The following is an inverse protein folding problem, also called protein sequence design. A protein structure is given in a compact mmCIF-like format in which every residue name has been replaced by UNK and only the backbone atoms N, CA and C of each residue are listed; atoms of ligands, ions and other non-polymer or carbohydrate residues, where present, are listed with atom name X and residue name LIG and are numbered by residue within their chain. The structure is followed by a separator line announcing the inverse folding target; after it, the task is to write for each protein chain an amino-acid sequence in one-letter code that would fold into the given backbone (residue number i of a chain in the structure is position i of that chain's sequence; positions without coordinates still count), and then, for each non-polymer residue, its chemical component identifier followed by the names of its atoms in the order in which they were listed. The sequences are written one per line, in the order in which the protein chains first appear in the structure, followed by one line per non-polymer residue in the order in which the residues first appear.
data_IF_453023779773
#
_entry.id   IF_453023779773
#
_cell.length_a   1.000
_cell.length_b   1.000
_cell.length_c   1.000
_cell.angle_alpha   90.00
_cell.angle_beta   90.00
_cell.angle_gamma   90.00
#
_symmetry.space_group_name_H-M   'P 1'
#
loop_
_entity.id
_entity.type
_entity.pdbx_description
1 polymer ?
#
# COMPACT_ATOMS: atom_id res chain seq x y z
N UNK A 1 20.18 -1.79 5.16
CA UNK A 1 20.07 -1.24 4.48
C UNK A 1 19.23 0.69 5.24
N UNK A 2 18.68 -0.05 6.17
CA UNK A 2 18.01 1.67 6.85
C UNK A 2 18.97 2.29 7.62
N UNK A 3 20.26 1.82 7.89
CA UNK A 3 20.94 2.61 8.22
C UNK A 3 21.58 3.79 8.01
N UNK A 4 22.17 3.58 6.80
CA UNK A 4 22.69 4.34 5.44
C UNK A 4 21.99 5.39 5.53
N UNK A 5 20.40 5.23 5.02
CA UNK A 5 19.39 5.93 4.71
C UNK A 5 19.66 7.14 6.24
N UNK A 6 19.68 7.02 7.26
CA UNK A 6 19.69 7.74 8.15
C UNK A 6 20.62 8.91 8.56
N UNK A 7 22.12 8.18 8.09
CA UNK A 7 23.13 9.20 8.97
C UNK A 7 23.88 10.10 7.38
N UNK A 8 23.46 9.78 6.16
CA UNK A 8 24.35 9.81 5.42
C UNK A 8 23.70 11.16 4.30
N UNK A 9 22.88 11.69 4.21
CA UNK A 9 21.71 11.77 3.37
C UNK A 9 21.48 13.09 3.26
N UNK A 10 21.73 13.93 2.40
CA UNK A 10 21.29 15.70 1.75
C UNK A 10 19.75 15.61 2.53
N UNK A 11 19.13 17.02 2.72
CA UNK A 11 17.90 17.74 3.53
C UNK A 11 16.62 16.79 2.70
N UNK A 12 17.39 16.72 1.61
CA UNK A 12 15.87 16.19 0.11
C UNK A 12 15.67 14.97 0.61
N UNK A 13 16.72 14.06 0.78
CA UNK A 13 16.51 12.34 1.09
C UNK A 13 16.04 12.43 3.10
N UNK A 14 16.30 13.20 3.84
CA UNK A 14 14.97 13.27 5.17
C UNK A 14 13.80 13.40 5.06
N UNK A 15 13.63 14.03 4.60
CA UNK A 15 11.62 14.24 3.93
C UNK A 15 11.28 13.19 3.39
N UNK A 16 12.17 12.75 2.40
CA UNK A 16 11.87 11.46 1.08
C UNK A 16 11.70 10.18 2.37
N UNK A 17 12.74 10.46 3.23
CA UNK A 17 12.22 9.06 4.30
C UNK A 17 11.11 8.93 5.02
N UNK A 18 10.41 10.13 5.49
CA UNK A 18 9.15 9.84 5.94
C UNK A 18 8.32 9.10 5.44
N UNK A 19 7.98 9.56 3.97
CA UNK A 19 7.35 9.06 3.62
C UNK A 19 7.27 7.42 2.64
N UNK A 20 8.87 6.90 2.67
CA UNK A 20 8.89 5.41 2.85
C UNK A 20 8.70 4.80 3.54
N UNK A 21 8.94 5.51 5.02
CA UNK A 21 8.61 4.82 6.20
C UNK A 21 7.46 4.72 6.25
N UNK A 22 6.43 5.66 6.25
CA UNK A 22 4.44 5.72 6.34
C UNK A 22 4.45 4.45 5.47
N UNK A 23 5.30 4.09 3.94
CA UNK A 23 4.32 3.27 3.07
C UNK A 23 4.98 1.85 3.65
N UNK A 24 6.22 1.77 4.09
CA UNK A 24 6.35 0.52 5.03
C UNK A 24 5.62 0.23 6.20
N UNK A 25 5.63 1.03 6.98
CA UNK A 25 4.80 0.54 7.52
C UNK A 25 3.16 0.02 7.83
N UNK A 26 2.39 1.09 6.43
CA UNK A 26 1.34 0.53 6.16
C UNK A 26 1.35 -0.71 5.51
N UNK A 27 2.54 -1.37 4.46
CA UNK A 27 2.53 -2.23 3.94
C UNK A 27 2.52 -3.54 5.10
N UNK A 28 3.30 -3.23 5.93
CA UNK A 28 3.87 -4.18 6.80
C UNK A 28 2.41 -4.58 7.92
N UNK A 29 1.79 -3.50 7.86
CA UNK A 29 0.58 -3.49 8.96
C UNK A 29 -0.77 -4.24 8.12
N UNK A 30 -0.50 -4.24 6.71
CA UNK A 30 -1.54 -5.19 5.62
C UNK A 30 -1.09 -6.72 5.46
N UNK A 31 0.23 -7.07 5.49
CA UNK A 31 0.91 -8.56 5.52
C UNK A 31 0.15 -8.84 6.93
N UNK A 32 0.29 -8.02 7.60
CA UNK A 32 0.37 -8.57 9.31
C UNK A 32 -1.05 -9.21 9.58
N UNK A 33 -1.88 -7.91 9.36
CA UNK A 33 -3.79 -8.29 8.92
C UNK A 33 -4.11 -9.58 8.23
N UNK A 34 -3.44 -9.91 7.08
CA UNK A 34 -3.81 -10.58 6.39
C UNK A 34 -3.23 -11.93 6.66
N UNK A 35 -2.25 -11.92 7.08
CA UNK A 35 -1.48 -13.09 7.77
C UNK A 35 -2.55 -13.70 8.82
N UNK A 36 -3.21 -12.93 9.55
CA UNK A 36 -3.88 -12.97 10.89
C UNK A 36 -5.36 -13.63 10.12
N UNK A 37 -6.07 -13.24 9.34
CA UNK A 37 -7.39 -13.19 8.85
C UNK A 37 -7.32 -14.60 7.52
N UNK A 38 -6.22 -14.70 7.32
CA UNK A 38 -6.06 -15.91 5.88
C UNK A 38 -7.10 -15.43 5.08
N UNK A 39 -7.68 -14.70 4.44
CA UNK A 39 -9.10 -14.64 4.05
C UNK A 39 -9.45 -15.66 2.51
N UNK A 40 -10.32 -15.97 2.29
CA UNK A 40 -10.71 -16.22 0.89
C UNK A 40 -11.88 -15.52 0.96
N UNK A 41 -11.95 -15.10 -0.32
CA UNK A 41 -13.17 -13.97 -0.71
C UNK A 41 -14.39 -15.22 -2.30
N UNK A 42 -15.08 -15.39 -1.63
CA UNK A 42 -16.23 -15.67 -2.50
C UNK A 42 -17.29 -14.77 -3.33
N UNK A 43 -17.15 -14.22 -4.17
CA UNK A 43 -17.69 -13.25 -4.75
C UNK A 43 -18.88 -13.74 -5.21
N UNK A 44 -20.04 -13.32 -5.34
CA UNK A 44 -21.39 -13.87 -5.75
C UNK A 44 -21.74 -12.95 -6.26
N UNK A 45 -22.92 -13.02 -7.09
CA UNK A 45 -23.68 -12.21 -7.97
C UNK A 45 -23.77 -10.70 -7.22
N UNK A 46 -24.24 -10.59 -6.00
CA UNK A 46 -24.39 -9.72 -5.48
C UNK A 46 -24.19 -9.48 -3.43
N UNK A 47 -24.03 -10.41 -2.97
CA UNK A 47 -23.50 -10.77 -1.98
C UNK A 47 -21.62 -10.86 -2.02
N UNK A 48 -20.70 -10.24 -0.78
CA UNK A 48 -19.79 -10.61 -0.87
C UNK A 48 -19.26 -11.30 0.84
N UNK A 49 -19.18 -12.70 0.35
CA UNK A 49 -18.62 -13.97 1.56
C UNK A 49 -17.33 -13.83 1.61
N UNK A 50 -16.78 -13.82 2.73
CA UNK A 50 -15.40 -13.62 3.13
C UNK A 50 -15.20 -15.07 4.49
N UNK A 51 -14.14 -15.59 3.81
CA UNK A 51 -13.76 -17.09 4.89
C UNK A 51 -13.02 -16.44 5.35
N UNK A 52 -12.78 -16.10 6.24
CA UNK A 52 -10.89 -16.13 7.33
C UNK A 52 -10.45 -17.55 7.66
N UNK A 53 -9.42 -17.78 6.99
CA UNK A 53 -9.00 -19.24 7.96
C UNK A 53 -7.42 -19.21 8.91
N UNK A 54 -7.66 -17.85 9.45
CA UNK A 54 -6.09 -17.13 9.73
C UNK A 54 -6.66 -17.50 11.43
N UNK A 55 -5.97 -16.79 12.23
CA UNK A 55 -5.87 -16.94 13.69
C UNK A 55 -6.69 -16.35 14.26
N UNK A 56 -7.84 -15.51 14.08
CA UNK A 56 -8.78 -14.52 14.03
C UNK A 56 -9.82 -15.85 14.52
N UNK A 57 -10.02 -16.44 13.55
CA UNK A 57 -11.31 -17.21 14.10
C UNK A 57 -11.64 -17.90 15.04
N UNK A 58 -10.22 -18.18 16.06
CA UNK A 58 -10.42 -18.46 17.36
C UNK A 58 -10.72 -17.84 18.50
N UNK A 59 -10.89 -16.42 17.67
CA UNK A 59 -11.38 -14.81 18.92
C UNK A 59 -12.67 -15.33 18.74
N UNK A 60 -12.73 -14.44 17.31
CA UNK A 60 -14.47 -14.45 17.58
C UNK A 60 -14.50 -13.92 15.73
N UNK A 61 -15.69 -13.68 15.12
CA UNK A 61 -16.19 -13.17 14.21
C UNK A 61 -15.92 -11.83 13.86
N UNK A 62 -16.32 -11.32 14.68
CA UNK A 62 -16.38 -9.38 14.94
C UNK A 62 -14.75 -9.01 14.92
N UNK A 63 -14.08 -10.02 15.50
CA UNK A 63 -12.47 -9.34 15.38
C UNK A 63 -12.02 -9.83 13.68
N UNK A 64 -12.33 -11.01 13.03
CA UNK A 64 -12.36 -10.84 11.74
C UNK A 64 -12.38 -10.14 11.04
N UNK A 65 -13.94 -9.40 11.01
CA UNK A 65 -14.24 -8.06 10.58
C UNK A 65 -13.39 -7.01 10.64
N UNK A 66 -12.88 -6.54 11.74
CA UNK A 66 -12.34 -5.56 11.87
C UNK A 66 -11.03 -6.00 11.56
N UNK A 67 -10.47 -7.02 11.82
CA UNK A 67 -8.74 -7.11 11.11
C UNK A 67 -9.10 -7.07 9.55
N UNK A 68 -10.83 -7.36 9.12
CA UNK A 68 -10.49 -7.40 7.32
C UNK A 68 -10.46 -5.55 7.02
N UNK A 69 -11.35 -5.39 7.83
CA UNK A 69 -11.30 -3.81 7.65
C UNK A 69 -10.00 -2.74 7.84
N UNK A 70 -9.28 -3.28 8.53
CA UNK A 70 -8.32 -2.79 9.24
C UNK A 70 -6.76 -3.19 7.78
N UNK A 71 -6.69 -4.25 7.01
CA UNK A 71 -6.59 -4.46 6.09
C UNK A 71 -6.75 -3.96 4.94
N UNK A 72 -8.17 -3.76 4.40
CA UNK A 72 -8.16 -2.83 3.69
C UNK A 72 -7.79 -1.50 3.30
N UNK A 73 -7.77 -1.05 5.03
CA UNK A 73 -7.08 0.15 4.99
C UNK A 73 -5.83 0.65 4.48
N UNK A 74 -5.30 -0.38 5.31
CA UNK A 74 -3.79 -0.24 4.66
C UNK A 74 -3.24 -0.47 3.27
N UNK A 75 -4.21 -1.24 2.87
CA UNK A 75 -3.81 -1.64 1.10
C UNK A 75 -3.96 -0.54 0.82
N UNK A 76 -5.54 0.39 0.71
CA UNK A 76 -5.39 1.51 -0.08
C UNK A 76 -4.54 2.71 0.33
N UNK A 77 -4.03 2.47 2.04
CA UNK A 77 -3.30 3.66 2.67
C UNK A 77 -1.57 3.55 1.75
N UNK A 78 -1.22 2.54 2.40
CA UNK A 78 -0.10 1.99 0.83
C UNK A 78 0.09 2.37 -0.31
N UNK A 79 -1.17 2.19 -1.24
CA UNK A 79 -0.87 2.63 -2.69
C UNK A 79 -1.14 3.99 -2.67
N UNK A 80 -2.13 4.91 -1.96
CA UNK A 80 -1.62 6.31 -2.43
C UNK A 80 -0.11 6.89 -1.35
N UNK A 81 -0.02 5.95 -0.38
CA UNK A 81 1.76 6.25 0.14
C UNK A 81 2.63 6.17 -0.87
N UNK A 82 2.49 4.91 -1.93
CA UNK A 82 3.74 4.99 -2.53
C UNK A 82 3.06 5.61 -3.99
N UNK A 83 2.43 6.33 -4.76
CA UNK A 83 1.89 7.49 -5.68
C UNK A 83 2.32 8.50 -5.13
N UNK A 84 2.46 8.82 -3.46
CA UNK A 84 3.04 10.31 -3.19
C UNK A 84 4.50 9.86 -2.97
N UNK A 85 4.66 8.89 -3.16
CA UNK A 85 6.61 8.86 -2.95
C UNK A 85 7.08 9.39 -4.16
N UNK A 86 6.11 8.78 -5.29
CA UNK A 86 6.82 8.67 -6.73
C UNK A 86 6.66 10.49 -7.40
N UNK A 87 5.51 10.71 -7.15
CA UNK A 87 5.14 12.19 -7.37
C UNK A 87 6.17 12.97 -6.42
N UNK A 88 6.35 12.74 -5.47
CA UNK A 88 7.11 13.28 -4.46
C UNK A 88 8.42 13.77 -5.24
N UNK A 89 9.27 12.58 -5.51
CA UNK A 89 10.88 12.57 -6.52
C UNK A 89 10.60 12.62 -7.85
N UNK A 90 9.68 13.30 -8.57
CA UNK A 90 9.30 13.84 -9.42
C UNK A 90 9.26 15.03 -8.92
N UNK A 91 8.62 15.84 -8.04
CA UNK A 91 8.50 16.99 -7.80
C UNK A 91 9.93 17.54 -7.53
N UNK A 92 10.98 17.39 -6.60
CA UNK A 92 12.08 17.52 -6.37
C UNK A 92 13.03 17.58 -7.55
N UNK A 93 13.06 17.03 -8.75
CA UNK A 93 13.61 16.90 -10.06
C UNK A 93 13.12 18.35 -10.31
N UNK A 94 12.08 18.86 -10.25
CA UNK A 94 11.77 20.25 -11.25
C UNK A 94 11.36 21.49 -9.99
N UNK A 95 11.35 21.09 -8.96
CA UNK A 95 11.17 22.50 -7.91
C UNK A 95 11.82 21.97 -6.46
N UNK A 96 12.12 23.32 -6.07
CA UNK A 96 12.96 23.09 -4.47
C UNK A 96 12.17 22.05 -3.47
N UNK A 97 12.75 21.71 -2.89
CA UNK A 97 12.47 20.26 -1.49
C UNK A 97 11.57 20.83 -0.72
N UNK A 98 10.18 20.69 -0.54
CA UNK A 98 9.12 21.33 0.39
C UNK A 98 9.28 21.00 1.84
N UNK A 99 8.86 21.44 2.47
CA UNK A 99 9.40 21.30 4.36
C UNK A 99 9.02 19.74 4.41
N UNK A 100 9.65 19.58 5.76
CA UNK A 100 8.99 18.67 6.56
C UNK A 100 7.52 18.53 7.01
N UNK A 101 7.03 19.57 7.33
CA UNK A 101 5.41 20.31 8.04
C UNK A 101 4.65 19.63 7.07
N UNK A 102 5.12 20.28 5.66
CA UNK A 102 4.45 20.49 4.15
C UNK A 102 3.99 18.59 4.24
N UNK A 103 5.08 18.09 4.04
CA UNK A 103 4.92 16.42 3.67
C UNK A 103 3.79 15.90 4.84
N UNK A 104 4.07 16.03 6.25
CA UNK A 104 3.33 15.51 7.00
C UNK A 104 1.72 15.71 7.40
N UNK A 105 1.36 17.45 6.43
CA UNK A 105 0.45 17.56 6.54
C UNK A 105 -0.04 16.70 5.14
N UNK A 106 0.18 16.57 4.39
CA UNK A 106 0.03 15.71 3.25
C UNK A 106 0.00 14.73 3.32
N UNK A 107 0.42 14.01 4.43
CA UNK A 107 0.23 12.52 4.64
C UNK A 107 -1.06 12.29 5.82
N UNK A 108 -1.46 13.59 6.36
CA UNK A 108 -2.55 13.64 6.88
C UNK A 108 -3.89 13.72 6.26
N UNK A 109 -3.54 14.48 5.05
CA UNK A 109 -4.68 15.08 4.29
C UNK A 109 -5.29 13.26 3.70
N UNK A 110 -4.22 12.33 3.23
CA UNK A 110 -4.22 11.21 2.29
C UNK A 110 -4.56 10.44 3.69
N UNK A 111 -4.17 9.83 4.71
CA UNK A 111 -4.60 9.41 5.79
C UNK A 111 -6.07 9.67 6.00
N UNK A 112 -6.95 10.83 6.37
CA UNK A 112 -7.81 10.96 7.05
C UNK A 112 -9.04 10.33 6.18
N UNK A 113 -9.39 10.74 4.95
CA UNK A 113 -10.05 9.83 3.99
C UNK A 113 -9.81 8.13 3.76
N UNK A 114 -8.94 7.48 4.22
CA UNK A 114 -8.81 6.10 3.92
C UNK A 114 -9.20 5.72 5.38
N UNK A 115 -8.89 6.51 6.80
CA UNK A 115 -9.48 6.23 8.01
C UNK A 115 -10.78 6.39 8.16
N UNK A 116 -11.54 7.59 7.91
CA UNK A 116 -12.72 8.03 7.31
C UNK A 116 -13.88 6.27 6.76
N UNK A 117 -13.08 5.65 5.24
CA UNK A 117 -13.94 4.93 4.66
C UNK A 117 -13.68 3.23 5.67
N UNK A 118 -12.53 3.17 6.27
CA UNK A 118 -12.77 2.09 7.00
C UNK A 118 -13.86 1.94 8.52
N UNK A 119 -13.82 3.06 8.98
CA UNK A 119 -14.84 3.42 10.07
C UNK A 119 -16.21 3.24 9.47
N UNK A 120 -16.48 3.86 8.42
CA UNK A 120 -17.70 3.20 7.67
C UNK A 120 -18.01 1.91 7.27
N UNK A 121 -17.21 1.21 7.17
CA UNK A 121 -17.04 -0.20 6.33
C UNK A 121 -17.09 -0.97 8.04
N UNK A 122 -16.83 -0.67 9.11
CA UNK A 122 -16.97 -1.06 10.21
C UNK A 122 -18.43 -1.21 10.53
N UNK A 123 -18.96 -0.59 10.13
CA UNK A 123 -21.03 -0.90 10.41
C UNK A 123 -21.92 -1.98 9.01
N UNK A 124 -20.51 -2.09 8.27
CA UNK A 124 -21.43 -2.87 7.06
C UNK A 124 -21.42 -4.68 7.22
N UNK A 125 -21.10 -4.96 8.64
CA UNK A 125 -21.06 -6.61 8.53
C UNK A 125 -22.44 -6.63 8.67
N UNK A 126 -22.77 -7.64 8.26
CA UNK A 126 -24.12 -8.39 8.19
C UNK A 126 -24.41 -9.60 9.28
N UNK A 127 -25.34 -10.00 10.02
CA UNK A 127 -25.60 -11.39 10.64
C UNK A 127 -24.31 -12.59 9.72
N UNK A 128 -24.10 -13.28 10.02
CA UNK A 128 -23.13 -14.35 9.63
C UNK A 128 -24.20 -15.79 9.41
N UNK A 129 -25.49 -15.35 9.95
CA UNK A 129 -26.56 -16.73 9.73
C UNK A 129 -27.16 -16.28 8.19
N UNK A 130 -27.52 -14.84 8.39
CA UNK A 130 -28.13 -13.91 6.78
C UNK A 130 -27.46 -14.35 5.53
N UNK A 131 -26.47 -14.48 6.00
CA UNK A 131 -25.39 -14.44 5.06
C UNK A 131 -24.93 -15.65 4.13
N UNK A 132 -24.61 -16.84 5.56
CA UNK A 132 -24.54 -18.47 5.49
C UNK A 132 -25.95 -18.77 4.37
N UNK A 133 -27.23 -18.15 4.79
CA UNK A 133 -28.72 -18.47 4.10
C UNK A 133 -28.58 -17.97 2.63
N UNK A 134 -27.92 -17.01 2.56
CA UNK A 134 -28.22 -16.28 1.16
C UNK A 134 -26.94 -17.22 -0.13
N UNK A 135 -26.29 -17.70 1.00
CA UNK A 135 -24.99 -18.32 0.09
C UNK A 135 -25.47 -19.63 -0.17
N UNK A 136 -26.07 -20.13 0.98
CA UNK A 136 -26.49 -21.73 0.43
C UNK A 136 -27.25 -21.74 -0.58
N UNK A 137 -28.16 -20.85 -0.73
CA UNK A 137 -29.13 -20.06 -1.81
C UNK A 137 -28.81 -19.85 -3.32
N UNK A 138 -27.35 -19.15 -3.18
CA UNK A 138 -26.70 -19.28 -4.18
C UNK A 138 -25.28 -20.23 -4.60
N UNK A 139 -25.05 -20.79 -4.33
CA UNK A 139 -24.48 -21.77 -4.45
C UNK A 139 -24.80 -23.13 -3.31
N UNK A 140 -25.87 -24.36 -3.80
CA UNK A 140 -26.16 -25.27 -3.20
C UNK A 140 -25.37 -26.22 -3.22
N UNK A 141 -24.38 -26.39 -3.63
CA UNK A 141 -23.34 -27.24 -4.31
C UNK A 141 -22.01 -26.58 -3.33
N UNK A 142 -22.21 -25.96 -2.64
CA UNK A 142 -20.75 -25.53 -1.71
C UNK A 142 -21.34 -26.02 -0.16
N UNK A 143 -20.22 -26.78 0.27
CA UNK A 143 -20.77 -27.08 1.63
C UNK A 143 -19.86 -26.34 2.55
N UNK A 144 -20.64 -25.94 3.44
CA UNK A 144 -20.08 -24.57 5.03
C UNK A 144 -20.13 -25.48 5.74
N UNK A 145 -19.80 -26.63 6.10
CA UNK A 145 -19.91 -27.57 7.26
C UNK A 145 -18.78 -27.37 7.68
N UNK A 146 -17.62 -27.34 7.13
CA UNK A 146 -16.25 -26.97 7.56
C UNK A 146 -15.47 -25.42 7.83
N UNK A 147 -16.43 -24.91 7.74
CA UNK A 147 -16.52 -23.29 8.08
C UNK A 147 -16.77 -22.28 9.30
N UNK A 148 -15.56 -22.42 9.88
CA UNK A 148 -16.15 -21.87 11.33
C UNK A 148 -16.70 -20.65 11.74
N UNK A 149 -16.21 -19.80 10.32
CA UNK A 149 -16.86 -18.50 10.74
C UNK A 149 -16.64 -17.70 9.02
N UNK A 150 -17.72 -16.96 8.73
CA UNK A 150 -18.36 -16.08 7.53
C UNK A 150 -18.34 -14.68 8.02
N UNK A 151 -17.66 -13.88 7.08
CA UNK A 151 -18.27 -12.31 7.48
C UNK A 151 -18.26 -11.66 6.08
N UNK A 152 -19.13 -10.76 5.99
CA UNK A 152 -19.01 -10.16 4.73
C UNK A 152 -20.56 -9.02 4.74
N UNK A 153 -20.96 -9.28 3.87
CA UNK A 153 -22.42 -8.61 3.25
C UNK A 153 -23.34 -9.17 2.20
N UNK A 154 -24.88 -9.21 2.85
CA UNK A 154 -25.76 -9.84 1.67
C UNK A 154 -25.65 -9.63 0.53
N UNK A 155 -25.82 -8.04 0.34
CA UNK A 155 -25.97 -6.98 -0.88
C UNK A 155 -25.51 -5.90 -0.88
N UNK A 156 -23.69 -6.39 -1.63
CA UNK A 156 -23.23 -5.38 -1.90
C UNK A 156 -23.51 -4.05 -2.66
N UNK A 157 -24.55 -3.74 -3.23
CA UNK A 157 -25.24 -3.46 -4.36
C UNK A 157 -25.86 -2.10 -3.39
N UNK A 158 -26.67 -2.73 -2.27
CA UNK A 158 -27.91 -2.24 -1.66
C UNK A 158 -26.98 -1.84 -0.16
N UNK A 159 -25.90 -2.09 0.48
CA UNK A 159 -25.25 -1.75 1.46
C UNK A 159 -24.14 -0.35 0.69
N UNK A 160 -24.96 0.63 1.29
CA UNK A 160 -23.98 1.73 0.57
C UNK A 160 -22.63 1.96 1.27
N UNK A 161 -22.41 1.39 2.81
CA UNK A 161 -20.47 1.26 3.33
C UNK A 161 -20.37 0.33 2.38
N UNK A 162 -20.52 -1.24 1.76
CA UNK A 162 -19.48 -1.54 1.01
C UNK A 162 -19.63 -1.32 -0.11
N UNK A 163 -20.80 -0.72 -0.91
CA UNK A 163 -20.69 -0.17 -1.97
C UNK A 163 -19.87 1.01 -2.12
N UNK A 164 -19.75 2.01 -1.33
CA UNK A 164 -18.49 2.89 -1.18
C UNK A 164 -17.00 2.46 -0.73
N UNK A 165 -17.14 1.53 -0.22
CA UNK A 165 -15.84 0.71 -0.12
C UNK A 165 -14.68 0.02 -1.34
N UNK A 166 -15.77 -0.66 -1.95
CA UNK A 166 -15.87 -1.59 -3.32
C UNK A 166 -15.40 -0.11 -4.35
N UNK A 167 -15.75 1.08 -4.54
CA UNK A 167 -15.81 1.96 -5.20
C UNK A 167 -14.73 2.47 -5.23
N UNK A 168 -13.96 3.08 -3.92
CA UNK A 168 -13.07 3.66 -3.25
C UNK A 168 -11.97 2.44 -3.85
N UNK A 169 -12.07 1.08 -3.24
CA UNK A 169 -10.95 0.28 -4.03
C UNK A 169 -10.45 0.37 -5.56
N UNK A 170 -11.79 -0.36 -5.81
CA UNK A 170 -11.45 -0.43 -7.68
C UNK A 170 -11.30 0.37 -8.26
N UNK A 171 -11.91 1.72 -8.13
CA UNK A 171 -11.67 2.72 -8.97
C UNK A 171 -10.17 3.42 -9.24
N UNK A 172 -9.33 3.69 -8.15
CA UNK A 172 -8.21 3.90 -8.22
C UNK A 172 -7.25 2.72 -8.42
N UNK A 173 -7.32 2.03 -8.50
CA UNK A 173 -6.12 1.22 -8.55
C UNK A 173 -5.94 1.45 -10.01
N UNK A 174 -6.47 1.35 -11.58
CA UNK A 174 -6.10 1.36 -12.29
C UNK A 174 -5.02 3.29 -12.74
N UNK A 175 -6.04 3.92 -12.31
CA UNK A 175 -5.50 5.44 -12.47
C UNK A 175 -4.27 5.36 -11.72
N UNK A 176 -4.35 4.90 -10.64
CA UNK A 176 -2.96 5.02 -9.55
C UNK A 176 -1.88 4.33 -10.05
N UNK A 177 -1.81 3.06 -10.69
CA UNK A 177 -0.71 2.39 -11.44
C UNK A 177 -0.31 3.26 -12.83
N UNK A 178 -1.29 3.77 -13.75
CA UNK A 178 -0.93 4.21 -14.66
C UNK A 178 -0.11 5.62 -14.29
N UNK A 179 -0.91 6.58 -13.58
CA UNK A 179 0.04 7.19 -12.79
C UNK A 179 1.66 7.38 -12.54
N UNK A 180 1.33 6.39 -11.26
CA UNK A 180 3.34 5.77 -11.21
C UNK A 180 3.94 5.40 -12.27
N UNK A 181 3.48 4.69 -13.35
CA UNK A 181 4.24 4.37 -14.20
C UNK A 181 4.52 5.59 -15.56
N UNK A 182 3.35 6.36 -15.51
CA UNK A 182 3.85 7.81 -16.32
C UNK A 182 4.81 8.37 -15.31
N UNK A 183 4.90 8.99 -14.24
CA UNK A 183 5.67 9.30 -13.29
C UNK A 183 7.05 8.94 -13.39
N UNK A 184 7.34 7.74 -13.46
CA UNK A 184 8.34 6.53 -13.26
C UNK A 184 8.99 6.80 -14.88
N UNK A 185 8.52 7.02 -16.09
CA UNK A 185 8.95 7.34 -17.09
C UNK A 185 9.52 8.94 -17.14
N UNK A 186 8.75 10.02 -16.48
CA UNK A 186 9.22 11.29 -16.79
C UNK A 186 10.35 11.02 -15.90
N UNK A 187 10.77 10.53 -14.46
CA UNK A 187 11.85 10.67 -13.96
C UNK A 187 12.89 10.50 -14.15
N UNK A 188 12.50 9.40 -14.91
CA UNK A 188 14.14 8.54 -15.56
C UNK A 188 14.26 9.43 -16.90
N UNK A 189 13.49 9.67 -17.79
CA UNK A 189 13.75 10.79 -19.22
C UNK A 189 14.43 12.11 -18.64
N UNK A 190 13.66 12.58 -17.26
CA UNK A 190 14.56 13.70 -17.26
C UNK A 190 15.71 13.73 -15.94
N UNK A 191 15.98 12.41 -15.84
CA UNK A 191 17.74 12.27 -15.10
C UNK A 191 18.16 12.13 -17.03
N UNK A 192 17.78 11.46 -17.82
CA UNK A 192 18.58 10.97 -18.89
C UNK A 192 18.96 12.13 -19.56
N UNK A 193 17.98 13.34 -19.31
CA UNK A 193 18.17 14.58 -20.12
C UNK A 193 19.26 15.54 -19.08
N UNK A 194 19.07 15.62 -17.93
CA UNK A 194 20.35 16.14 -16.69
C UNK A 194 21.72 15.23 -16.90
N UNK A 195 21.85 14.24 -17.40
CA UNK A 195 22.81 13.59 -17.55
C UNK A 195 23.74 13.34 -18.98
N UNK A 196 22.72 14.01 -20.01
CA UNK A 196 23.24 14.51 -21.33
C UNK A 196 23.82 16.29 -21.49
N UNK A 197 22.97 16.60 -20.30
CA UNK A 197 23.44 18.26 -20.09
C UNK A 197 24.58 18.63 -19.02
N UNK A 198 24.95 17.60 -18.93
CA UNK A 198 26.36 17.69 -17.65
C UNK A 198 27.72 17.61 -19.27
N UNK A 199 28.07 18.52 -18.69
CA UNK A 199 29.78 19.04 -19.37
C UNK A 199 30.51 17.55 -19.22
N UNK A 200 31.51 17.37 -19.97
CA UNK A 200 32.70 16.29 -19.99
C UNK A 200 33.07 16.46 -18.77
N UNK A 201 33.60 17.83 -18.17
CA UNK A 201 34.43 17.64 -17.09
C UNK A 201 33.75 16.93 -15.70
N UNK A 202 31.80 17.22 -15.55
CA UNK A 202 31.68 16.79 -14.13
C UNK A 202 30.95 15.52 -14.27
N UNK A 203 30.49 15.01 -16.02
CA UNK A 203 30.62 13.47 -16.15
C UNK A 203 32.60 13.04 -15.65
N UNK A 204 33.18 13.26 -15.56
CA UNK A 204 34.44 12.48 -14.79
C UNK A 204 34.73 12.27 -13.40
N UNK A 205 34.16 13.56 -12.74
CA UNK A 205 33.86 13.69 -11.57
C UNK A 205 33.14 12.94 -11.32
N UNK A 206 31.85 12.87 -11.18
CA UNK A 206 30.61 11.54 -11.09
C UNK A 206 31.40 10.21 -11.70
N UNK A 207 32.22 9.75 -12.66
CA UNK A 207 32.55 8.58 -12.66
C UNK A 207 33.37 7.99 -11.97
N UNK A 208 34.75 9.10 -11.20
CA UNK A 208 35.26 9.07 -10.49
C UNK A 208 34.71 8.84 -8.67
N UNK A 209 33.46 9.47 -8.79
CA UNK A 209 32.48 9.15 -7.31
C UNK A 209 32.04 7.85 -7.24
N UNK A 210 31.26 7.29 -8.42
CA UNK A 210 31.18 6.30 -8.75
C UNK A 210 32.25 4.93 -8.81
N UNK A 211 33.28 5.20 -9.18
CA UNK A 211 34.10 4.18 -9.47
C UNK A 211 34.86 3.95 -7.93
N UNK A 212 35.15 5.36 -6.74
CA UNK A 212 35.29 4.71 -5.43
C UNK A 212 34.15 4.20 -4.86
N UNK A 213 32.86 4.43 -5.07
CA UNK A 213 32.27 3.86 -4.58
C UNK A 213 31.96 1.97 -4.57
N UNK A 214 32.11 1.82 -5.79
CA UNK A 214 32.29 0.48 -6.35
C UNK A 214 33.81 0.17 -5.88
N UNK A 215 35.12 0.67 -6.29
CA UNK A 215 36.43 0.13 -5.39
C UNK A 215 36.19 -0.65 -4.24
N UNK A 216 35.74 0.48 -3.25
CA UNK A 216 35.13 0.31 -1.76
C UNK A 216 34.04 -0.56 -1.80
N UNK A 217 33.35 -1.55 -2.72
CA UNK A 217 32.45 -2.24 -2.65
C UNK A 217 33.52 -3.53 -3.02
N UNK A 218 34.29 -3.28 -3.73
CA UNK A 218 35.00 -4.60 -4.72
C UNK A 218 36.37 -5.26 -3.78
N UNK A 219 36.61 -3.77 -2.81
CA UNK A 219 37.66 -4.11 -1.85
C UNK A 219 37.23 -5.03 -0.60
N UNK A 220 35.85 -5.06 -0.41
CA UNK A 220 35.09 -5.79 0.90
C UNK A 220 34.95 -6.87 -0.03
N UNK A 221 35.11 -7.40 -1.07
CA UNK A 221 34.77 -9.06 -2.05
C UNK A 221 35.76 -9.54 -1.90
N UNK A 222 37.14 -9.27 -1.69
CA UNK A 222 38.17 -9.74 -2.02
C UNK A 222 39.15 -9.85 -0.40
N UNK A 223 38.63 -9.27 0.43
CA UNK A 223 39.03 -9.50 1.84
C UNK A 223 38.07 -10.02 2.64
N UNK A 224 37.53 -11.09 2.59
CA UNK A 224 37.34 -11.76 3.67
C UNK A 224 37.54 -13.17 3.82
N UNK A 225 38.46 -13.78 4.23
CA UNK A 225 39.31 -15.58 3.85
C UNK A 225 38.07 -16.66 3.98
#
# INVERSE_FOLDING_TARGET
SVYFCLFKTPKAIKCYSVLILNFALSDLGACMTDLFVANRIIPTRMSMAIIPNGFCIYISSGVCFVLYALMLHFFVHSLFSLLLSFAYRYYVLCYPAPSRNTLIVIILIVYLPTFTHMVIYLFANDDPKELEDALRNQLPNYSFEDTKVIIGTVDTMKSLPTLLMTLYMVVPIIPVYAIILLVRLKVRRKLDGIADKMSHHTRRMHHTLLNVSLTILCYRKCSSP
#
